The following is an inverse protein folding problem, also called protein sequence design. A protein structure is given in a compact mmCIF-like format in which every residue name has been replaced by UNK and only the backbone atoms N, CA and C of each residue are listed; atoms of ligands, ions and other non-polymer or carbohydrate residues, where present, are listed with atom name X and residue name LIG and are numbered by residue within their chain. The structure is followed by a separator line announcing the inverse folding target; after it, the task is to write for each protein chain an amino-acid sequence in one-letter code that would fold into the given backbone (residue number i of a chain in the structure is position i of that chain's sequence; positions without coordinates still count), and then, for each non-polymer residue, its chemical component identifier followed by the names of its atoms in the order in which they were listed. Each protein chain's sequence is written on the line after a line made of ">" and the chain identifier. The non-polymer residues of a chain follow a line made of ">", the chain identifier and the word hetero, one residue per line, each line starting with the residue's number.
data_IF_810033980160
#
_entry.id   IF_810033980160
#
_cell.length_a   1.000
_cell.length_b   1.000
_cell.length_c   1.000
_cell.angle_alpha   90.00
_cell.angle_beta   90.00
_cell.angle_gamma   90.00
#
_symmetry.space_group_name_H-M   'P 1'
#
loop_
_entity.id
_entity.type
_entity.pdbx_description
1 polymer ?
#
# COMPACT_ATOMS: atom_id res chain seq x y z
N UNK A 1 -18.10 6.75 -13.85
CA UNK A 1 -16.80 5.84 -13.57
C UNK A 1 -15.83 6.54 -13.03
N UNK A 2 -14.68 5.90 -12.78
CA UNK A 2 -13.34 6.84 -12.39
C UNK A 2 -12.95 6.10 -10.88
N UNK A 3 -13.66 5.87 -10.33
CA UNK A 3 -13.45 5.94 -8.36
C UNK A 3 -12.04 5.21 -8.22
N UNK A 4 -11.70 4.59 -8.68
CA UNK A 4 -10.69 3.47 -9.07
C UNK A 4 -9.33 3.74 -9.56
N UNK A 5 -9.18 4.92 -10.48
CA UNK A 5 -8.33 5.49 -11.40
C UNK A 5 -7.82 6.91 -10.16
N UNK A 6 -8.53 7.27 -9.68
CA UNK A 6 -8.50 8.27 -9.06
C UNK A 6 -8.10 7.88 -7.21
N UNK A 7 -7.94 6.56 -7.04
CA UNK A 7 -7.58 5.71 -5.88
C UNK A 7 -6.16 5.81 -6.25
N UNK A 8 -5.96 4.59 -6.94
CA UNK A 8 -4.35 4.21 -7.81
C UNK A 8 -3.59 5.32 -8.22
N UNK A 9 -3.98 6.67 -8.64
CA UNK A 9 -3.29 7.66 -8.83
C UNK A 9 -2.36 8.65 -7.10
N UNK A 10 -4.02 8.30 -6.06
CA UNK A 10 -3.61 9.00 -5.07
C UNK A 10 -2.32 7.93 -3.99
N UNK A 11 -2.85 6.82 -4.03
CA UNK A 11 -1.82 5.75 -3.41
C UNK A 11 -0.75 5.88 -4.16
N UNK A 12 -0.56 5.83 -5.62
CA UNK A 12 1.00 5.91 -6.17
C UNK A 12 1.92 7.86 -5.57
N UNK A 13 1.22 8.48 -5.50
CA UNK A 13 1.53 9.82 -5.08
C UNK A 13 2.06 9.81 -3.29
N UNK A 14 1.49 8.50 -2.61
CA UNK A 14 1.66 8.41 -0.94
C UNK A 14 2.81 7.28 -0.92
N UNK A 15 2.93 6.18 -1.46
CA UNK A 15 4.30 5.82 -2.31
C UNK A 15 5.36 6.52 -2.60
N UNK A 16 5.20 7.27 -3.75
CA UNK A 16 6.15 8.27 -4.00
C UNK A 16 6.99 9.13 -2.69
N UNK A 17 6.33 9.72 -1.87
CA UNK A 17 6.42 10.88 -0.77
C UNK A 17 7.16 9.83 -0.13
N UNK A 18 6.62 8.49 0.59
CA UNK A 18 7.26 7.83 1.34
C UNK A 18 8.71 7.93 0.73
N UNK A 19 8.90 7.22 -0.62
CA UNK A 19 10.07 6.59 -1.02
C UNK A 19 11.24 7.89 -1.01
N UNK A 20 10.97 9.05 -1.25
CA UNK A 20 11.43 10.39 -1.16
C UNK A 20 11.48 10.45 0.18
N UNK A 21 11.39 10.14 1.10
CA UNK A 21 11.67 10.28 2.43
C UNK A 21 12.55 9.57 2.97
N UNK A 22 12.77 9.12 4.69
CA UNK A 22 13.69 8.40 5.36
C UNK A 22 12.90 7.01 5.19
N UNK A 23 12.50 6.39 4.86
CA UNK A 23 11.87 5.52 4.59
C UNK A 23 12.63 4.45 4.00
N UNK A 24 13.14 3.13 4.83
CA UNK A 24 13.97 2.03 3.88
C UNK A 24 13.02 0.97 3.18
N UNK A 25 11.67 0.93 3.73
CA UNK A 25 10.26 -0.02 3.48
C UNK A 25 9.36 0.54 3.20
N UNK A 26 8.46 -0.15 2.29
CA UNK A 26 7.17 0.74 2.86
C UNK A 26 6.09 -0.54 3.37
N UNK A 27 5.29 -0.75 3.98
CA UNK A 27 4.29 -2.04 4.46
C UNK A 27 2.88 -1.36 4.25
N UNK A 28 2.23 -2.13 3.64
CA UNK A 28 0.69 -2.63 3.00
C UNK A 28 0.31 -2.66 4.89
N UNK A 29 -1.12 -1.63 5.06
CA UNK A 29 -1.77 -2.21 6.10
C UNK A 29 -2.52 -2.11 5.25
N UNK A 30 -3.55 -3.11 5.47
CA UNK A 30 -4.71 -3.96 5.76
C UNK A 30 -5.78 -3.40 6.32
N UNK A 31 -6.89 -3.03 6.07
CA UNK A 31 -7.85 -2.37 6.99
C UNK A 31 -8.60 -4.37 7.48
N UNK A 32 -8.94 -4.23 8.58
CA UNK A 32 -9.98 -5.63 9.91
C UNK A 32 -10.85 -5.76 8.32
N UNK A 33 -11.50 -4.74 7.44
CA UNK A 33 -12.87 -5.24 6.65
C UNK A 33 -12.25 -5.16 5.49
N UNK A 34 -10.95 -5.88 5.04
CA UNK A 34 -10.39 -5.82 4.13
C UNK A 34 -10.96 -7.46 3.24
N UNK A 35 -10.49 -7.48 1.64
CA UNK A 35 -10.83 -8.52 1.15
C UNK A 35 -9.90 -9.71 1.24
N UNK A 36 -9.72 -10.87 1.36
CA UNK A 36 -9.07 -11.90 1.69
C UNK A 36 -7.46 -11.62 0.91
N UNK A 37 -7.55 -10.67 -0.64
CA UNK A 37 -6.40 -10.71 -1.06
C UNK A 37 -5.49 -8.82 -0.67
N UNK A 38 -6.18 -8.51 -0.12
CA UNK A 38 -5.58 -7.61 0.31
C UNK A 38 -4.56 -7.71 2.27
N UNK A 39 -5.70 -8.56 2.50
CA UNK A 39 -5.48 -9.45 3.88
C UNK A 39 -4.19 -10.52 3.22
N UNK A 40 -3.58 -11.01 2.40
CA UNK A 40 -3.07 -11.69 1.86
C UNK A 40 -1.70 -11.17 1.63
N UNK A 41 -2.05 -9.65 1.53
CA UNK A 41 -1.05 -8.81 1.06
C UNK A 41 -0.11 -7.93 1.67
N UNK A 42 -1.10 -7.96 3.12
CA UNK A 42 -0.18 -7.10 4.01
C UNK A 42 0.79 -7.68 4.76
N UNK A 43 2.05 -6.47 4.79
CA UNK A 43 3.00 -7.18 4.83
C UNK A 43 4.08 -5.55 4.94
N UNK A 44 5.29 -6.10 4.98
CA UNK A 44 6.20 -5.29 4.66
C UNK A 44 7.12 -5.57 3.29
N UNK A 45 7.24 -4.29 2.52
CA UNK A 45 7.75 -4.59 0.89
C UNK A 45 8.93 -4.00 0.85
N UNK A 46 9.44 -4.26 -0.26
CA UNK A 46 10.90 -3.12 0.20
C UNK A 46 10.17 -2.05 -1.74
N UNK A 47 10.80 -0.98 -2.09
CA UNK A 47 9.97 -0.20 -2.82
C UNK A 47 9.92 -0.58 -4.04
N UNK A 48 10.74 -1.84 -4.76
CA UNK A 48 10.79 -1.97 -5.48
C UNK A 48 9.74 -3.56 -6.19
N UNK A 49 9.64 -3.95 -5.25
CA UNK A 49 8.64 -5.29 -4.73
C UNK A 49 7.15 -5.40 -4.27
N UNK A 50 7.00 -3.78 -3.69
CA UNK A 50 5.94 -3.33 -3.39
C UNK A 50 4.87 -3.56 -4.59
N UNK A 51 3.47 -4.24 -4.26
CA UNK A 51 2.37 -4.36 -5.17
C UNK A 51 1.72 -2.75 -5.42
N UNK A 52 1.78 -2.52 -6.67
CA UNK A 52 0.36 -1.20 -6.46
C UNK A 52 -0.67 -1.15 -6.01
N UNK A 53 -1.43 0.07 -4.85
CA UNK A 53 -2.40 -0.37 -4.48
C UNK A 53 -3.43 0.79 -5.43
N UNK A 54 -4.41 0.25 -5.82
CA UNK A 54 -5.51 -0.89 -5.59
C UNK A 54 -5.05 -2.07 -5.73
N UNK A 55 -4.74 -3.28 -5.12
CA UNK A 55 -4.27 -4.56 -5.43
C UNK A 55 -5.34 -5.24 -6.88
N UNK A 56 -4.96 -5.92 -7.71
CA UNK A 56 -5.33 -6.16 -8.67
C UNK A 56 -6.37 -7.54 -8.18
N UNK A 57 -7.37 -7.68 -7.99
CA UNK A 57 -8.59 -8.64 -7.46
C UNK A 57 -9.24 -8.09 -6.36
N UNK A 58 -8.63 -6.82 -5.68
CA UNK A 58 -9.61 -6.78 -4.85
C UNK A 58 -10.81 -6.50 -5.01
N UNK A 59 -11.78 -7.32 -4.55
CA UNK A 59 -13.41 -7.81 -5.20
C UNK A 59 -14.22 -7.07 -3.65
N UNK A 60 -13.75 -5.80 -3.14
CA UNK A 60 -13.99 -5.02 -1.67
C UNK A 60 -15.41 -4.41 -2.61
N UNK A 61 -16.34 -4.01 -2.17
CA UNK A 61 -17.55 -3.47 -2.45
C UNK A 61 -17.37 -1.70 -2.53
N UNK A 62 -16.45 -1.52 -1.47
CA UNK A 62 -16.50 0.11 -1.14
C UNK A 62 -14.69 0.11 -2.21
N UNK A 63 -14.67 -0.51 -2.90
CA UNK A 63 -13.01 -0.58 -2.71
C UNK A 63 -11.87 -0.67 -2.61
N UNK A 64 -10.80 -0.94 -2.21
CA UNK A 64 -9.41 -1.02 -1.65
C UNK A 64 -8.91 -0.48 -0.67
N UNK A 65 -9.22 -0.54 0.68
CA UNK A 65 -9.37 0.53 1.81
C UNK A 65 -7.89 0.06 2.18
N UNK A 66 -6.80 -0.42 1.61
CA UNK A 66 -5.55 -0.55 2.25
C UNK A 66 -4.57 0.67 2.04
N UNK A 67 -3.55 1.13 2.57
CA UNK A 67 -2.69 2.39 2.69
C UNK A 67 -1.65 1.46 2.76
N UNK A 68 -0.64 2.51 2.29
CA UNK A 68 1.21 2.26 2.17
C UNK A 68 1.32 3.12 3.70
N UNK A 69 2.42 2.40 4.77
CA UNK A 69 2.87 3.29 5.40
C UNK A 69 4.47 2.83 5.12
N UNK A 70 5.28 3.81 5.87
CA UNK A 70 6.58 4.08 5.93
C UNK A 70 6.99 2.95 6.50
N UNK A 71 7.97 2.30 6.82
CA UNK A 71 8.67 1.61 7.55
C UNK A 71 9.99 2.00 7.45
N UNK A 72 10.53 2.85 8.84
CA UNK A 72 12.10 2.89 8.76
C UNK A 72 12.62 1.65 9.77
N UNK A 73 13.56 1.14 9.01
CA UNK A 73 14.47 0.14 9.74
C UNK A 73 15.46 0.84 10.38
N UNK A 74 15.28 1.08 11.55
CA UNK A 74 15.57 1.92 12.42
C UNK A 74 16.81 0.61 13.17
N UNK A 75 17.15 -0.03 12.64
CA UNK A 75 18.27 -0.95 13.19
C UNK A 75 19.61 0.12 13.56
N UNK A 76 19.73 0.92 14.69
CA UNK A 76 20.70 1.30 15.41
C UNK A 76 21.88 0.50 14.94
N UNK A 77 23.18 1.11 15.23
CA UNK A 77 24.37 0.06 15.37
C UNK A 77 24.32 -1.11 17.12
#
# INVERSE_FOLDING_TARGET
>A
MDAEATKRATQKKALEQIKNGLATKVRIMANRDCCPACRAAEGAYEFDNVPELPLEGCSHPDGCRCSYAPVLDMFGP
#
